data_IF_170261543140
#
_entry.id   IF_170261543140
#
_cell.length_a   1.000
_cell.length_b   1.000
_cell.length_c   1.000
_cell.angle_alpha   90.00
_cell.angle_beta   90.00
_cell.angle_gamma   90.00
#
_symmetry.space_group_name_H-M   'P 1'
#
loop_
_entity.id
_entity.type
_entity.pdbx_description
1 polymer ?
#
# COMPACT_ATOMS: atom_id res chain seq x y z
N UNK A 1 27.63 -10.89 1.52
CA UNK A 1 26.90 -10.10 2.75
C UNK A 1 25.93 -10.00 2.02
N UNK A 2 24.51 -10.59 1.71
CA UNK A 2 23.91 -10.70 1.24
C UNK A 2 22.31 -9.90 1.74
N UNK A 3 21.59 -8.50 1.59
CA UNK A 3 21.06 -7.66 2.02
C UNK A 3 19.96 -8.55 2.31
N UNK A 4 19.05 -8.36 3.19
CA UNK A 4 17.82 -9.16 3.63
C UNK A 4 16.59 -9.41 2.98
N UNK A 5 16.39 -9.78 2.58
CA UNK A 5 15.12 -10.40 1.81
C UNK A 5 14.01 -9.53 2.20
N UNK A 6 13.84 -8.27 1.86
CA UNK A 6 12.44 -7.32 2.46
C UNK A 6 11.36 -8.04 1.76
N UNK A 7 10.72 -8.91 2.03
CA UNK A 7 9.84 -9.58 1.62
C UNK A 7 8.43 -9.04 1.35
N UNK A 8 9.10 -8.10 -0.26
CA UNK A 8 7.66 -8.10 -0.87
C UNK A 8 6.80 -8.88 -1.00
N UNK A 9 5.35 -8.48 -0.64
CA UNK A 9 4.15 -9.78 -0.61
C UNK A 9 4.20 -9.65 -1.47
N UNK A 10 3.63 -11.19 -1.99
CA UNK A 10 3.57 -11.79 -3.39
C UNK A 10 2.60 -10.32 -3.95
N UNK A 11 2.49 -10.47 -5.11
CA UNK A 11 1.72 -9.27 -5.85
C UNK A 11 0.79 -10.37 -6.57
N UNK A 12 -0.47 -10.28 -5.52
CA UNK A 12 -1.52 -11.08 -5.79
C UNK A 12 -2.37 -10.72 -7.32
N UNK A 13 -1.51 -11.06 -8.38
CA UNK A 13 -2.10 -11.16 -9.18
C UNK A 13 -3.78 -11.79 -9.54
N UNK A 14 -4.53 -11.29 -9.30
CA UNK A 14 -6.47 -11.41 -9.70
C UNK A 14 -6.51 -11.75 -10.93
N UNK A 15 -5.47 -12.31 -11.91
CA UNK A 15 -5.77 -12.81 -13.29
C UNK A 15 -6.94 -13.97 -13.65
N UNK A 16 -8.05 -13.39 -13.91
CA UNK A 16 -8.90 -13.98 -14.42
C UNK A 16 -8.38 -14.80 -15.87
N UNK A 17 -8.61 -16.25 -15.37
CA UNK A 17 -8.21 -17.30 -16.42
C UNK A 17 -8.78 -16.94 -17.59
N UNK A 18 -8.20 -17.69 -18.75
CA UNK A 18 -8.91 -17.15 -20.38
C UNK A 18 -10.21 -18.43 -20.43
N UNK A 19 -10.41 -19.40 -19.64
CA UNK A 19 -10.90 -21.08 -19.86
C UNK A 19 -11.65 -20.28 -18.43
N UNK A 20 -11.96 -19.01 -18.08
CA UNK A 20 -12.84 -19.07 -16.99
C UNK A 20 -14.34 -19.59 -16.92
N UNK A 21 -14.88 -19.34 -17.68
CA UNK A 21 -16.46 -19.60 -17.82
C UNK A 21 -16.31 -21.63 -18.17
N UNK A 22 -15.46 -21.93 -18.82
CA UNK A 22 -15.03 -23.67 -18.68
C UNK A 22 -14.52 -24.26 -17.33
N UNK A 23 -14.16 -23.10 -16.32
CA UNK A 23 -13.60 -23.91 -14.72
C UNK A 23 -15.00 -23.87 -14.17
N UNK A 24 -16.04 -22.97 -14.69
CA UNK A 24 -17.30 -22.53 -14.00
C UNK A 24 -17.98 -23.80 -13.87
N UNK A 25 -18.46 -24.47 -15.60
CA UNK A 25 -19.11 -25.36 -15.68
C UNK A 25 -18.22 -26.84 -15.46
N UNK A 26 -17.10 -26.75 -15.39
CA UNK A 26 -16.60 -28.25 -14.61
C UNK A 26 -16.50 -27.94 -12.84
N UNK A 27 -16.54 -26.73 -12.45
CA UNK A 27 -16.77 -26.99 -11.35
C UNK A 27 -18.29 -27.78 -10.70
N UNK A 28 -19.56 -26.97 -11.44
CA UNK A 28 -20.64 -27.27 -11.12
C UNK A 28 -20.58 -28.99 -11.68
N UNK A 29 -20.07 -29.62 -12.98
CA UNK A 29 -20.33 -31.35 -13.31
C UNK A 29 -19.24 -31.81 -11.77
N UNK A 30 -18.58 -31.03 -10.98
CA UNK A 30 -17.58 -31.90 -10.06
C UNK A 30 -18.46 -31.78 -8.57
N UNK A 31 -19.28 -30.45 -8.54
CA UNK A 31 -20.26 -30.76 -7.70
C UNK A 31 -20.99 -31.46 -7.60
N UNK A 32 -22.00 -32.04 -8.84
CA UNK A 32 -23.02 -33.24 -8.73
C UNK A 32 -22.13 -34.39 -8.28
N UNK A 33 -20.86 -34.60 -8.06
CA UNK A 33 -20.16 -36.32 -7.79
C UNK A 33 -20.08 -36.06 -6.41
N UNK A 34 -19.70 -35.06 -5.79
CA UNK A 34 -19.96 -34.67 -4.35
C UNK A 34 -20.66 -35.14 -3.61
N UNK A 35 -20.66 -35.50 -1.71
CA UNK A 35 -21.86 -35.61 -1.00
C UNK A 35 -22.59 -34.60 -0.76
N UNK A 36 -23.53 -34.60 -0.80
CA UNK A 36 -24.39 -33.44 -0.55
C UNK A 36 -24.02 -33.09 1.38
N UNK A 37 -23.17 -32.11 1.64
CA UNK A 37 -23.34 -31.53 2.97
C UNK A 37 -23.24 -30.06 3.01
N UNK A 38 -22.79 -28.93 4.25
CA UNK A 38 -23.10 -27.68 3.99
C UNK A 38 -22.08 -27.00 3.43
N UNK A 39 -20.88 -27.68 3.13
CA UNK A 39 -20.13 -27.05 1.84
C UNK A 39 -20.50 -27.46 0.57
N UNK A 40 -21.09 -28.21 0.28
CA UNK A 40 -21.90 -28.31 -1.27
C UNK A 40 -23.14 -27.61 -1.30
N UNK A 41 -24.18 -27.46 -0.28
CA UNK A 41 -24.98 -26.17 -0.52
C UNK A 41 -24.13 -24.54 -1.00
N UNK A 42 -23.44 -24.43 -0.08
CA UNK A 42 -22.85 -23.09 -0.26
C UNK A 42 -22.01 -22.80 -2.06
N UNK A 43 -21.16 -24.00 -2.25
CA UNK A 43 -20.78 -23.92 -3.39
C UNK A 43 -21.69 -24.14 -4.83
N UNK A 44 -22.53 -25.03 -4.37
CA UNK A 44 -24.16 -25.01 -5.13
C UNK A 44 -24.30 -23.36 -5.33
N UNK A 45 -24.19 -22.91 -4.07
CA UNK A 45 -24.89 -21.38 -4.49
C UNK A 45 -24.24 -20.37 -5.29
N UNK A 46 -22.89 -20.58 -5.13
CA UNK A 46 -21.65 -19.47 -5.85
C UNK A 46 -21.82 -20.39 -7.15
N UNK A 47 -21.80 -21.00 -7.41
CA UNK A 47 -21.37 -21.56 -8.85
C UNK A 47 -23.45 -21.46 -9.75
N UNK A 48 -24.31 -21.48 -8.72
CA UNK A 48 -25.43 -21.00 -9.21
C UNK A 48 -25.69 -19.30 -9.97
N UNK A 49 -24.98 -18.67 -9.84
CA UNK A 49 -24.74 -17.41 -9.75
C UNK A 49 -23.41 -16.49 -9.76
N UNK A 50 -22.34 -17.55 -10.83
CA UNK A 50 -21.12 -16.73 -10.94
C UNK A 50 -21.08 -15.48 -10.79
N UNK A 51 -19.90 -14.41 -10.72
CA UNK A 51 -19.78 -13.19 -10.83
C UNK A 51 -19.55 -13.16 -12.79
N UNK A 52 -20.20 -12.32 -13.39
CA UNK A 52 -19.66 -11.89 -14.71
C UNK A 52 -18.20 -11.88 -14.67
N UNK A 53 -17.68 -12.24 -15.74
CA UNK A 53 -15.92 -12.71 -16.27
C UNK A 53 -15.65 -10.88 -15.90
N UNK A 54 -15.99 -10.30 -16.51
CA UNK A 54 -16.05 -8.75 -17.08
C UNK A 54 -16.03 -8.00 -15.62
N UNK A 55 -17.00 -8.27 -14.59
CA UNK A 55 -16.87 -7.46 -13.45
C UNK A 55 -16.15 -8.37 -12.57
N UNK A 56 -15.43 -9.64 -12.75
CA UNK A 56 -14.25 -10.09 -12.38
C UNK A 56 -12.96 -9.54 -12.35
N UNK A 57 -12.75 -8.66 -13.97
CA UNK A 57 -11.79 -7.96 -14.30
C UNK A 57 -12.01 -6.94 -13.96
N UNK A 58 -12.69 -5.94 -13.92
CA UNK A 58 -13.02 -4.61 -13.41
C UNK A 58 -12.75 -4.47 -12.10
N UNK A 59 -12.86 -5.47 -11.28
CA UNK A 59 -12.58 -5.79 -9.71
C UNK A 59 -10.87 -5.73 -9.34
N UNK A 60 -10.33 -6.93 -10.47
CA UNK A 60 -8.64 -7.37 -10.58
C UNK A 60 -8.56 -5.66 -11.07
N UNK A 61 -8.88 -5.34 -11.74
CA UNK A 61 -7.69 -4.06 -12.65
C UNK A 61 -8.40 -2.61 -11.13
N UNK A 62 -9.14 -2.83 -10.45
CA UNK A 62 -9.50 -1.89 -9.48
C UNK A 62 -8.82 -2.57 -7.86
N UNK A 63 -8.18 -3.56 -7.22
CA UNK A 63 -7.33 -4.15 -6.76
C UNK A 63 -6.38 -3.95 -7.35
N UNK A 64 -5.79 -4.15 -8.44
CA UNK A 64 -4.48 -3.68 -9.07
C UNK A 64 -4.18 -2.01 -8.75
N UNK A 65 -4.93 -1.47 -9.25
CA UNK A 65 -4.49 0.25 -8.77
C UNK A 65 -4.30 0.46 -7.26
N UNK A 66 -5.43 -0.17 -6.32
CA UNK A 66 -5.41 0.00 -4.70
C UNK A 66 -4.01 -0.52 -3.85
N UNK A 67 -3.54 -1.62 -4.42
CA UNK A 67 -2.33 -2.59 -4.77
C UNK A 67 -1.37 -0.87 -4.58
N UNK A 68 -1.47 -0.46 -5.88
CA UNK A 68 -0.14 0.26 -6.29
C UNK A 68 -0.43 1.47 -5.08
N UNK A 69 -1.49 1.80 -5.16
CA UNK A 69 -1.57 3.07 -4.01
C UNK A 69 -0.76 2.86 -3.10
N UNK A 70 -1.62 1.23 -2.26
CA UNK A 70 -0.86 1.18 -1.24
C UNK A 70 0.86 0.45 -0.90
N UNK A 71 1.36 0.38 -1.77
CA UNK A 71 2.65 0.06 -1.98
C UNK A 71 3.34 1.92 -2.63
N UNK A 72 2.85 2.58 -2.91
CA UNK A 72 3.10 4.15 -2.64
C UNK A 72 3.49 4.62 -1.16
N UNK A 73 2.04 4.29 -0.69
CA UNK A 73 2.34 5.08 0.72
C UNK A 73 3.07 3.81 1.49
N UNK A 74 3.38 2.64 1.36
CA UNK A 74 4.47 1.94 2.26
C UNK A 74 5.75 2.37 2.11
N UNK A 75 5.90 2.57 1.00
CA UNK A 75 7.13 3.65 0.16
C UNK A 75 7.70 4.82 0.51
N UNK A 76 6.46 5.79 0.93
CA UNK A 76 6.39 7.18 0.60
C UNK A 76 8.11 7.66 2.33
N UNK A 77 8.44 8.60 1.96
CA UNK A 77 9.25 9.50 3.12
C UNK A 77 9.08 10.23 2.95
N UNK A 78 9.01 11.20 4.14
CA UNK A 78 9.22 12.59 3.92
C UNK A 78 9.63 12.98 4.71
N UNK A 79 10.76 14.26 4.20
CA UNK A 79 11.79 14.64 4.93
C UNK A 79 11.61 15.94 5.33
N UNK A 80 11.97 16.68 6.45
CA UNK A 80 12.13 17.82 6.74
C UNK A 80 13.50 18.22 7.35
N UNK A 81 13.98 19.02 7.36
CA UNK A 81 15.45 20.04 7.71
C UNK A 81 14.71 21.43 8.49
N UNK A 82 15.46 21.47 9.42
CA UNK A 82 15.91 22.79 9.66
C UNK A 82 16.24 24.13 8.78
N UNK A 83 16.03 25.23 9.69
CA UNK A 83 16.33 26.06 8.99
C UNK A 83 17.93 26.35 8.59
N UNK A 84 18.76 25.77 9.42
CA UNK A 84 19.83 25.75 10.01
C UNK A 84 20.63 24.36 9.25
N UNK A 85 19.69 23.92 8.51
CA UNK A 85 20.32 22.40 8.30
C UNK A 85 21.32 21.57 9.34
N UNK A 86 20.79 21.66 10.18
CA UNK A 86 21.93 21.03 11.25
C UNK A 86 20.99 19.26 11.72
N UNK A 87 19.81 19.12 11.48
CA UNK A 87 18.74 18.18 11.28
C UNK A 87 18.24 17.76 10.45
N UNK A 88 17.69 16.63 10.19
CA UNK A 88 17.18 16.16 8.90
C UNK A 88 16.01 15.06 9.67
N UNK A 89 15.24 15.17 9.22
CA UNK A 89 13.98 13.75 10.00
C UNK A 89 13.50 13.65 8.87
N UNK A 90 13.66 12.13 8.87
CA UNK A 90 12.99 11.38 7.52
C UNK A 90 11.78 10.37 8.31
N UNK A 91 10.20 10.58 8.21
CA UNK A 91 8.58 10.12 8.75
C UNK A 91 8.74 9.47 7.71
N UNK A 92 7.83 8.43 7.85
CA UNK A 92 6.82 7.40 6.86
C UNK A 92 5.58 8.26 7.44
N UNK A 93 4.69 7.64 5.97
CA UNK A 93 3.14 8.37 5.54
C UNK A 93 2.53 7.94 6.83
N UNK A 94 2.61 7.23 8.14
CA UNK A 94 2.19 6.81 9.12
C UNK A 94 2.46 7.99 10.30
N UNK A 95 3.39 9.04 9.88
CA UNK A 95 3.74 9.86 10.90
C UNK A 95 4.93 9.13 12.04
N UNK A 96 5.47 8.11 11.54
CA UNK A 96 6.66 6.92 12.17
C UNK A 96 8.00 7.61 11.49
N UNK A 97 8.88 7.84 12.91
CA UNK A 97 10.30 8.18 12.55
C UNK A 97 10.96 6.60 11.57
N UNK A 98 11.55 7.04 10.52
CA UNK A 98 12.59 6.38 10.20
C UNK A 98 14.06 6.65 10.38
N UNK A 99 14.05 7.70 9.81
CA UNK A 99 15.46 8.18 10.01
C UNK A 99 16.06 9.87 10.75
N UNK A 100 16.77 9.37 11.47
CA UNK A 100 17.64 11.29 11.81
C UNK A 100 18.83 11.39 11.18
N UNK A 101 19.04 12.50 10.65
CA UNK A 101 20.71 12.80 10.50
C UNK A 101 21.07 14.12 11.28
N UNK A 102 22.34 13.89 11.47
CA UNK A 102 22.51 15.54 12.52
C UNK A 102 23.93 16.01 11.47
N UNK A 103 24.14 17.10 10.90
CA UNK A 103 25.23 17.77 10.29
C UNK A 103 26.51 17.73 11.38
N UNK A 104 27.71 18.01 10.53
CA UNK A 104 28.99 17.60 11.19
C UNK A 104 28.66 18.99 12.81
N UNK A 105 28.23 20.18 12.02
CA UNK A 105 27.92 21.41 12.96
C UNK A 105 26.70 21.14 14.19
N UNK A 106 26.11 20.46 14.18
CA UNK A 106 25.52 19.77 15.04
C UNK A 106 25.73 19.66 16.78
N UNK A 107 27.18 19.13 17.19
CA UNK A 107 28.33 19.10 17.43
C UNK A 107 28.30 19.87 18.16
N UNK A 108 28.68 21.01 18.01
CA UNK A 108 28.68 22.59 18.34
C UNK A 108 27.87 23.26 18.60
N UNK A 109 26.26 22.65 18.56
CA UNK A 109 24.81 23.41 19.05
C UNK A 109 24.87 22.86 20.16
N UNK A 110 24.89 23.85 21.31
CA UNK A 110 24.40 23.35 22.49
C UNK A 110 22.85 22.76 22.13
N UNK A 111 22.93 21.94 23.64
CA UNK A 111 21.75 20.86 23.71
C UNK A 111 20.30 21.74 23.35
N UNK A 112 20.10 23.17 23.84
CA UNK A 112 18.94 23.63 23.73
C UNK A 112 18.60 24.29 21.91
N UNK A 113 19.72 24.00 21.24
CA UNK A 113 19.63 24.69 19.48
C UNK A 113 19.52 23.53 19.06
N UNK A 114 19.97 22.16 19.73
CA UNK A 114 20.10 21.17 19.04
C UNK A 114 18.50 20.72 19.10
N UNK A 115 17.96 20.58 20.01
CA UNK A 115 16.55 20.02 20.36
C UNK A 115 15.65 20.99 19.62
N UNK A 116 15.44 22.50 19.48
CA UNK A 116 15.19 23.40 18.80
C UNK A 116 14.96 22.73 17.64
N UNK A 117 15.88 22.60 16.85
CA UNK A 117 16.61 21.98 15.11
C UNK A 117 15.75 20.32 15.05
N UNK A 118 15.23 19.83 15.75
CA UNK A 118 15.03 18.77 15.98
C UNK A 118 13.52 18.53 15.71
N UNK A 119 13.00 20.01 16.51
CA UNK A 119 11.23 20.16 16.61
C UNK A 119 11.07 20.63 15.50
N UNK A 120 12.14 21.83 14.95
CA UNK A 120 11.82 22.53 13.68
C UNK A 120 11.59 21.37 12.36
N UNK A 121 12.59 20.24 12.25
CA UNK A 121 12.96 19.65 11.15
C UNK A 121 11.67 18.37 11.22
N UNK A 122 10.85 18.20 12.66
CA UNK A 122 10.13 17.36 12.68
C UNK A 122 8.86 18.05 12.46
N UNK A 123 8.71 19.42 12.34
CA UNK A 123 7.81 19.77 11.60
C UNK A 123 7.35 20.53 10.79
N UNK A 124 8.68 20.83 9.92
CA UNK A 124 8.87 20.45 8.61
C UNK A 124 8.75 19.08 7.89
N UNK A 125 9.32 18.08 8.64
CA UNK A 125 8.67 16.40 7.90
C UNK A 125 6.98 16.61 7.61
N UNK A 126 6.44 16.55 8.77
CA UNK A 126 4.81 16.25 9.05
C UNK A 126 4.24 17.50 8.15
N UNK A 127 4.71 18.59 7.97
CA UNK A 127 3.85 19.29 6.81
C UNK A 127 4.17 18.71 5.53
N UNK A 128 5.59 18.09 5.07
CA UNK A 128 5.63 17.48 4.02
C UNK A 128 4.63 16.00 3.63
N UNK A 129 4.63 15.70 4.52
CA UNK A 129 3.78 14.50 4.69
C UNK A 129 2.14 14.61 5.03
N UNK A 130 2.05 16.00 5.43
CA UNK A 130 0.20 16.59 5.11
C UNK A 130 -0.29 16.39 3.84
N UNK A 131 1.08 17.18 3.06
CA UNK A 131 1.10 17.75 1.53
C UNK A 131 1.21 16.44 1.25
N UNK A 132 2.16 15.53 1.30
CA UNK A 132 1.87 14.00 0.48
C UNK A 132 0.94 13.36 0.65
N UNK A 133 -0.15 13.38 1.40
CA UNK A 133 -1.38 12.83 1.77
C UNK A 133 -2.56 13.29 1.19
N UNK A 134 -2.18 14.85 1.11
CA UNK A 134 -3.27 15.36 0.14
C UNK A 134 -3.06 15.27 -1.68
N UNK A 135 -1.72 15.24 -1.88
CA UNK A 135 -1.43 14.55 -3.23
C UNK A 135 -1.92 13.22 -3.77
N UNK A 136 -1.84 12.20 -2.78
CA UNK A 136 -2.45 11.08 -2.88
C UNK A 136 -3.92 10.80 -3.20
N UNK A 137 -4.81 11.72 -2.58
CA UNK A 137 -6.18 11.86 -2.51
C UNK A 137 -6.48 12.89 -3.81
N UNK A 138 -5.64 13.63 -4.05
CA UNK A 138 -6.31 14.27 -5.75
C UNK A 138 -6.13 13.88 -6.26
N UNK A 139 -5.06 13.06 -6.71
CA UNK A 139 -4.39 12.40 -8.38
C UNK A 139 -5.25 10.84 -8.06
N UNK A 140 -6.28 10.47 -7.21
CA UNK A 140 -7.09 9.66 -7.41
C UNK A 140 -8.49 10.34 -8.18
N UNK A 141 -8.98 11.66 -7.53
CA UNK A 141 -9.54 12.47 -8.46
C UNK A 141 -9.90 12.60 -9.68
N UNK A 142 -8.76 13.04 -10.17
CA UNK A 142 -8.20 12.99 -11.31
C UNK A 142 -8.27 12.03 -12.82
N UNK A 143 -8.07 10.80 -11.79
CA UNK A 143 -8.20 9.62 -12.91
C UNK A 143 -9.34 9.08 -13.40
N UNK A 144 -10.50 9.32 -11.98
CA UNK A 144 -11.96 9.18 -12.64
C UNK A 144 -12.40 10.11 -13.63
N UNK A 145 -12.66 9.69 -14.66
CA UNK A 145 -13.71 10.46 -15.64
C UNK A 145 -15.06 10.77 -14.77
#
# INVERSE_FOLDING_TARGET
>A
MTPPDDGAPPKAHLGVPDDYELQIDEARATLEKLPHDENWENAQRLLNDPPARGDVEAFAEQFADAQAVLEKFAKARYVGTDENSLTAIAIDSSGRLCKIQFDVAASGAGNHALAASLLAAWDAAETERERGAADLTEGESRRRP
#
